data_IF_923990881472
#
_entry.id   IF_923990881472
#
_cell.length_a   1.000
_cell.length_b   1.000
_cell.length_c   1.000
_cell.angle_alpha   90.00
_cell.angle_beta   90.00
_cell.angle_gamma   90.00
#
_symmetry.space_group_name_H-M   'P 1'
#
loop_
_entity.id
_entity.type
_entity.pdbx_description
1 polymer ?
#
# COMPACT_ATOMS: atom_id res chain seq x y z
N UNK A 1 -2.06 8.20 3.59
CA UNK A 1 -1.25 8.10 2.73
C UNK A 1 -1.82 6.65 2.08
N UNK A 2 -2.05 6.18 2.92
CA UNK A 2 -2.65 4.45 2.69
C UNK A 2 -4.21 4.35 2.30
N UNK A 3 -4.79 4.82 3.14
CA UNK A 3 -6.33 5.41 3.00
C UNK A 3 -6.54 5.32 1.87
N UNK A 4 -5.93 6.75 1.25
CA UNK A 4 -6.14 6.98 -0.40
C UNK A 4 -5.86 6.26 -1.09
N UNK A 5 -4.77 5.64 -1.04
CA UNK A 5 -4.58 4.89 -2.45
C UNK A 5 -5.02 3.31 -2.12
N UNK A 6 -6.35 2.57 -0.80
CA UNK A 6 -6.85 2.20 -1.07
C UNK A 6 -8.08 2.44 -1.66
N UNK A 7 -8.61 3.79 -1.30
CA UNK A 7 -9.73 4.27 -2.24
C UNK A 7 -9.45 4.06 -3.36
N UNK A 8 -8.17 4.61 -3.58
CA UNK A 8 -8.13 5.23 -5.30
C UNK A 8 -7.90 4.07 -5.91
N UNK A 9 -7.32 2.72 -5.71
CA UNK A 9 -6.55 1.67 -6.16
C UNK A 9 -7.53 0.40 -6.08
N UNK A 10 -7.84 0.49 -4.51
CA UNK A 10 -8.26 -0.68 -3.65
C UNK A 10 -7.13 -1.67 -3.65
N UNK A 11 -7.79 -3.10 -2.90
CA UNK A 11 -6.31 -3.52 -1.93
C UNK A 11 -5.82 -4.68 -3.49
N UNK A 12 -6.54 -4.37 -4.27
CA UNK A 12 -6.33 -5.63 -5.38
C UNK A 12 -5.22 -5.01 -6.52
N UNK A 13 -5.75 -3.28 -6.78
CA UNK A 13 -4.73 -2.46 -7.32
C UNK A 13 -3.37 -2.25 -6.47
N UNK A 14 -2.88 -2.28 -5.39
CA UNK A 14 -2.24 -2.08 -4.35
C UNK A 14 -1.56 -3.45 -4.30
N UNK A 15 -2.09 -4.58 -4.55
CA UNK A 15 -1.26 -5.81 -4.43
C UNK A 15 -0.89 -6.09 -5.81
N UNK A 16 -1.20 -5.62 -7.27
CA UNK A 16 -0.39 -5.66 -8.22
C UNK A 16 0.57 -5.00 -8.39
N UNK A 17 0.66 -3.74 -7.78
CA UNK A 17 1.98 -3.23 -7.64
C UNK A 17 2.71 -3.67 -6.84
N UNK A 18 2.63 -4.19 -5.16
CA UNK A 18 3.79 -3.86 -4.40
C UNK A 18 3.13 -5.17 -4.08
N UNK A 19 3.67 -6.47 -4.16
CA UNK A 19 3.61 -7.61 -3.92
C UNK A 19 4.11 -8.17 -2.63
N UNK A 20 3.05 -7.93 -1.33
CA UNK A 20 3.64 -8.11 -0.47
C UNK A 20 1.90 -9.07 0.14
N UNK A 21 2.33 -9.93 1.01
CA UNK A 21 0.91 -10.45 1.77
C UNK A 21 -0.07 -9.95 2.02
N UNK A 22 0.03 -8.95 3.29
CA UNK A 22 -0.39 -7.61 3.77
C UNK A 22 -1.48 -7.29 2.72
N UNK A 23 -2.13 -6.55 1.47
CA UNK A 23 -2.23 -6.18 0.58
C UNK A 23 -3.29 -7.47 -0.39
N UNK A 24 -2.59 -9.27 -0.13
CA UNK A 24 -3.26 -10.30 -0.61
C UNK A 24 -4.26 -10.71 0.33
N UNK A 25 -3.82 -11.23 1.23
CA UNK A 25 -4.53 -12.04 2.59
C UNK A 25 -5.29 -11.15 3.58
N UNK A 26 -6.13 -11.13 3.54
CA UNK A 26 -7.40 -10.60 4.84
C UNK A 26 -6.69 -8.91 4.74
N UNK A 27 -6.86 -7.80 3.71
CA UNK A 27 -6.15 -6.96 4.03
C UNK A 27 -6.64 -6.02 4.98
N UNK A 28 -6.21 -5.11 5.37
CA UNK A 28 -6.17 -4.44 6.28
C UNK A 28 -5.44 -2.80 6.93
N UNK A 29 -6.11 -1.80 7.09
CA UNK A 29 -5.52 -0.57 6.64
C UNK A 29 -4.18 -0.34 8.11
N UNK A 30 -4.84 -1.35 9.73
CA UNK A 30 -3.74 -1.36 10.33
C UNK A 30 -2.56 -2.40 10.22
N UNK A 31 -3.10 -3.85 9.56
CA UNK A 31 -2.09 -4.86 9.49
C UNK A 31 -1.14 -4.34 8.70
N UNK A 32 -1.82 -3.73 7.90
CA UNK A 32 -0.76 -3.14 6.59
C UNK A 32 0.25 -1.99 7.20
N UNK A 33 -0.51 -0.91 7.60
CA UNK A 33 0.71 -0.16 8.71
C UNK A 33 1.70 -0.41 9.49
N UNK A 34 1.10 -1.63 10.68
CA UNK A 34 2.24 -2.90 10.88
C UNK A 34 3.18 -2.78 10.29
N UNK A 35 2.87 -3.54 8.98
CA UNK A 35 3.95 -4.31 8.36
C UNK A 35 4.87 -3.50 7.79
N UNK A 36 4.25 -1.95 6.88
CA UNK A 36 4.73 -1.10 6.70
C UNK A 36 6.39 -0.40 7.12
N UNK A 37 5.52 -0.15 8.70
CA UNK A 37 7.11 0.45 10.00
C UNK A 37 7.81 -0.69 9.53
N UNK A 38 7.71 -1.80 9.76
CA UNK A 38 8.64 -3.13 9.72
C UNK A 38 9.68 -3.24 8.79
N UNK A 39 9.12 -2.76 7.80
CA UNK A 39 9.48 -2.97 6.00
C UNK A 39 9.84 -1.91 5.46
N UNK A 40 10.98 -1.44 5.36
CA UNK A 40 11.19 0.00 4.87
C UNK A 40 11.44 -0.08 3.56
N UNK A 41 11.69 -1.17 2.61
CA UNK A 41 11.45 -1.08 0.85
C UNK A 41 10.05 -1.46 0.81
N UNK A 42 9.16 -1.97 1.32
CA UNK A 42 7.76 -1.92 1.53
C UNK A 42 7.51 -0.25 1.46
N UNK A 43 7.52 0.29 2.39
CA UNK A 43 6.85 1.63 2.80
C UNK A 43 7.52 2.31 1.25
N UNK A 44 9.04 2.44 1.28
CA UNK A 44 9.19 3.44 0.19
C UNK A 44 8.61 3.03 -1.05
N UNK A 45 8.04 1.84 -1.62
CA UNK A 45 7.12 1.51 -2.51
C UNK A 45 6.04 2.82 -2.46
N UNK A 46 5.21 2.04 -1.33
CA UNK A 46 3.66 2.44 -0.94
C UNK A 46 3.70 4.29 -1.10
N UNK A 47 4.70 5.15 -0.80
CA UNK A 47 5.56 6.70 -1.41
C UNK A 47 5.46 6.98 -2.27
N UNK A 48 5.99 5.98 -2.86
CA UNK A 48 6.33 6.28 -4.27
C UNK A 48 5.22 6.15 -5.05
N UNK A 49 4.35 5.52 -5.07
CA UNK A 49 3.18 4.86 -5.58
C UNK A 49 1.87 6.12 -5.07
N UNK A 50 2.07 6.53 -4.24
CA UNK A 50 1.29 7.81 -3.31
C UNK A 50 1.71 8.87 -3.96
N UNK A 51 2.51 9.37 -4.63
CA UNK A 51 3.36 10.69 -5.27
C UNK A 51 2.83 10.78 -6.57
N UNK A 52 3.14 9.40 -7.02
CA UNK A 52 2.73 9.10 -8.20
C UNK A 52 1.15 9.09 -8.48
N UNK A 53 0.49 8.80 -7.88
CA UNK A 53 -1.24 9.05 -7.77
C UNK A 53 -1.77 10.22 -7.75
N UNK A 54 -1.03 10.80 -6.86
CA UNK A 54 -1.50 12.69 -6.45
C UNK A 54 -0.97 13.38 -7.65
N UNK A 55 0.01 13.20 -8.59
CA UNK A 55 0.57 14.17 -9.64
C UNK A 55 -0.50 13.44 -10.57
N UNK A 56 -1.09 12.35 -10.57
CA UNK A 56 -2.23 12.22 -12.12
C UNK A 56 -3.32 12.38 -11.81
#
# INVERSE_FOLDING_TARGET
MLTELVAQLGWDGLAQRIDIRCFKSDPSIKSSLIFLRRTPWAREKVEALYLRTRRG
#
